data_IF_870809123802
#
_entry.id   IF_870809123802
#
_cell.length_a   1.000
_cell.length_b   1.000
_cell.length_c   1.000
_cell.angle_alpha   90.00
_cell.angle_beta   90.00
_cell.angle_gamma   90.00
#
_symmetry.space_group_name_H-M   'P 1'
#
loop_
_entity.id
_entity.type
_entity.pdbx_description
1 polymer ?
#
# COMPACT_ATOMS: atom_id res chain seq x y z
N UNK A 1 10.90 -21.90 2.63
CA UNK A 1 9.72 -20.96 2.33
C UNK A 1 10.57 -19.64 2.94
N UNK A 2 9.80 -18.50 2.21
CA UNK A 2 10.60 -17.69 2.76
C UNK A 2 10.21 -17.16 4.48
N UNK A 3 11.10 -17.14 5.21
CA UNK A 3 10.78 -16.81 6.47
C UNK A 3 10.67 -14.86 6.83
N UNK A 4 9.59 -14.50 7.46
CA UNK A 4 9.66 -13.48 8.15
C UNK A 4 9.26 -13.46 9.79
N UNK A 5 10.56 -12.09 10.13
CA UNK A 5 11.01 -12.18 11.64
C UNK A 5 9.48 -11.29 11.82
N UNK A 6 9.01 -11.26 13.89
CA UNK A 6 8.05 -10.55 14.27
C UNK A 6 8.31 -9.42 13.97
N UNK A 7 9.11 -8.86 13.81
CA UNK A 7 9.34 -6.83 13.61
C UNK A 7 10.00 -6.79 12.01
N UNK A 8 9.44 -7.73 11.40
CA UNK A 8 10.28 -7.47 9.60
C UNK A 8 8.69 -7.28 8.89
N UNK A 9 9.30 -6.57 8.13
CA UNK A 9 7.77 -6.68 7.25
C UNK A 9 8.53 -6.96 5.51
N UNK A 10 8.22 -7.60 4.77
CA UNK A 10 8.61 -7.70 3.53
C UNK A 10 7.88 -6.52 2.11
N UNK A 11 8.63 -5.77 1.49
CA UNK A 11 7.63 -5.45 0.17
C UNK A 11 8.06 -5.71 -0.98
N UNK A 12 6.97 -6.34 -1.66
CA UNK A 12 7.27 -6.80 -2.72
C UNK A 12 5.91 -5.71 -4.08
N UNK A 13 6.69 -5.88 -5.31
CA UNK A 13 6.48 -5.03 -6.02
C UNK A 13 6.72 -5.43 -7.51
N UNK A 14 5.76 -4.67 -8.56
CA UNK A 14 5.77 -5.20 -9.83
C UNK A 14 5.70 -4.29 -9.94
N UNK A 15 6.32 -3.00 -11.22
CA UNK A 15 5.79 -2.26 -12.60
C UNK A 15 5.13 -3.21 -13.39
N UNK A 16 3.81 -2.53 -13.65
CA UNK A 16 2.65 -3.29 -13.96
C UNK A 16 3.01 -2.76 -15.58
N UNK A 17 4.00 -1.94 -16.10
CA UNK A 17 4.01 -1.28 -17.63
C UNK A 17 5.08 -2.36 -17.94
N UNK A 18 5.90 -3.31 -17.42
CA UNK A 18 7.14 -4.08 -17.51
C UNK A 18 6.55 -5.65 -18.09
N UNK A 19 5.23 -5.89 -17.82
CA UNK A 19 4.55 -7.24 -17.67
C UNK A 19 3.68 -7.11 -18.81
N UNK A 20 4.56 -7.44 -20.19
CA UNK A 20 3.34 -7.81 -21.30
C UNK A 20 3.55 -8.84 -22.38
N UNK A 21 4.10 -9.96 -21.48
CA UNK A 21 4.28 -11.64 -22.13
C UNK A 21 2.94 -11.97 -21.93
N UNK A 22 2.03 -12.71 -23.16
CA UNK A 22 1.01 -13.08 -22.81
C UNK A 22 0.87 -14.39 -22.64
N UNK A 23 1.74 -14.98 -22.94
CA UNK A 23 1.64 -16.67 -21.80
C UNK A 23 1.96 -16.30 -20.44
N UNK A 24 2.72 -15.75 -20.00
CA UNK A 24 2.80 -15.28 -18.73
C UNK A 24 1.38 -14.62 -17.67
N UNK A 25 0.80 -13.53 -18.81
CA UNK A 25 -0.40 -13.13 -18.82
C UNK A 25 -1.89 -13.82 -18.55
N UNK A 26 -1.50 -14.96 -19.16
CA UNK A 26 -2.60 -16.34 -19.21
C UNK A 26 -2.23 -17.14 -18.29
N UNK A 27 -1.38 -17.43 -17.87
CA UNK A 27 -0.50 -18.08 -16.53
C UNK A 27 -1.43 -17.33 -15.55
N UNK A 28 -1.41 -15.79 -15.34
CA UNK A 28 -1.53 -15.20 -14.25
C UNK A 28 -3.00 -15.61 -14.22
N UNK A 29 -3.57 -15.40 -15.40
CA UNK A 29 -5.37 -15.35 -15.49
C UNK A 29 -5.66 -16.85 -14.74
N UNK A 30 -5.44 -17.36 -15.09
CA UNK A 30 -5.27 -19.01 -14.33
C UNK A 30 -5.26 -18.90 -12.97
N UNK A 31 -4.80 -17.90 -12.33
CA UNK A 31 -4.78 -18.37 -10.71
C UNK A 31 -5.79 -17.66 -9.80
N UNK A 32 -6.68 -16.91 -10.56
CA UNK A 32 -7.73 -16.04 -10.07
C UNK A 32 -9.18 -17.06 -9.49
N UNK A 33 -9.53 -16.56 -8.89
CA UNK A 33 -10.87 -16.99 -8.61
C UNK A 33 -12.16 -16.84 -9.67
N UNK A 34 -12.90 -17.71 -9.38
CA UNK A 34 -14.30 -17.25 -10.75
C UNK A 34 -14.82 -16.06 -10.49
N UNK A 35 -14.89 -15.91 -9.11
CA UNK A 35 -15.36 -14.03 -9.39
C UNK A 35 -13.74 -13.10 -8.89
N UNK A 36 -13.14 -13.27 -8.88
CA UNK A 36 -11.91 -12.29 -9.49
C UNK A 36 -11.66 -12.18 -11.17
N UNK A 37 -12.33 -13.13 -11.31
CA UNK A 37 -12.07 -13.11 -13.28
C UNK A 37 -13.53 -12.65 -13.63
N UNK A 38 -13.91 -12.84 -12.84
CA UNK A 38 -15.95 -12.13 -13.04
C UNK A 38 -15.47 -10.28 -12.80
N UNK A 39 -14.78 -9.92 -11.70
CA UNK A 39 -14.71 -8.54 -11.29
C UNK A 39 -13.77 -8.20 -12.13
N UNK A 40 -12.27 -8.73 -12.49
CA UNK A 40 -12.03 -8.30 -13.58
C UNK A 40 -12.60 -7.75 -14.98
N UNK A 41 -13.68 -8.67 -15.51
CA UNK A 41 -13.73 -8.17 -16.53
C UNK A 41 -15.24 -7.34 -16.57
N UNK A 42 -15.52 -6.88 -15.54
CA UNK A 42 -16.56 -5.91 -15.46
C UNK A 42 -15.41 -4.20 -15.55
N UNK A 43 -13.92 -4.12 -15.36
CA UNK A 43 -13.55 -2.65 -15.55
C UNK A 43 -13.44 -2.69 -17.12
N UNK A 44 -13.83 -1.35 -17.14
CA UNK A 44 -14.22 -0.75 -18.84
C UNK A 44 -12.98 -0.17 -19.39
N UNK A 45 -11.76 -0.16 -18.76
CA UNK A 45 -10.24 0.30 -19.24
C UNK A 45 -9.40 -1.28 -19.26
N UNK A 46 -9.25 -1.04 -20.33
CA UNK A 46 -8.42 -2.44 -20.35
C UNK A 46 -6.65 -2.07 -19.14
N UNK A 47 -6.17 -0.84 -19.42
CA UNK A 47 -4.86 -0.93 -18.17
C UNK A 47 -5.48 -1.45 -16.56
N UNK A 48 -6.95 -0.94 -16.62
CA UNK A 48 -7.21 -1.33 -14.81
C UNK A 48 -7.81 -2.59 -15.12
N UNK A 49 -8.35 -3.66 -15.97
CA UNK A 49 -8.18 -5.20 -16.59
C UNK A 49 -6.89 -6.13 -16.53
N UNK A 50 -5.60 -5.32 -17.10
CA UNK A 50 -4.37 -5.14 -16.61
C UNK A 50 -3.81 -5.15 -15.20
N UNK A 51 -3.90 -3.99 -14.75
CA UNK A 51 -3.69 -4.17 -13.41
C UNK A 51 -4.40 -4.59 -12.19
N UNK A 52 -5.41 -4.85 -12.29
CA UNK A 52 -6.08 -5.64 -11.39
C UNK A 52 -5.58 -7.51 -11.34
N UNK A 53 -5.34 -8.10 -12.31
CA UNK A 53 -4.95 -9.55 -12.66
C UNK A 53 -3.36 -9.56 -11.89
N UNK A 54 -2.54 -8.47 -12.43
CA UNK A 54 -1.13 -8.24 -11.74
C UNK A 54 -1.36 -8.39 -10.80
N UNK A 55 -2.31 -7.72 -9.84
CA UNK A 55 -2.62 -7.36 -8.58
C UNK A 55 -2.75 -8.85 -8.02
N UNK A 56 -4.00 -9.34 -8.23
CA UNK A 56 -4.24 -10.52 -7.84
C UNK A 56 -3.16 -11.74 -8.14
N UNK A 57 -2.36 -11.84 -9.26
CA UNK A 57 -1.19 -12.70 -9.19
C UNK A 57 -0.16 -12.52 -8.49
N UNK A 58 0.20 -11.18 -8.30
CA UNK A 58 1.26 -10.83 -7.25
C UNK A 58 0.94 -10.97 -5.60
N UNK A 59 -0.31 -10.82 -5.22
CA UNK A 59 -1.03 -11.28 -3.87
C UNK A 59 -0.62 -12.73 -3.60
N UNK A 60 -1.40 -13.54 -4.48
CA UNK A 60 -1.48 -15.03 -4.46
C UNK A 60 -0.25 -15.65 -4.52
N UNK A 61 0.85 -15.23 -5.35
CA UNK A 61 1.98 -15.85 -5.97
C UNK A 61 3.32 -15.31 -4.77
N UNK A 62 3.35 -13.83 -4.03
CA UNK A 62 3.93 -13.60 -3.08
C UNK A 62 3.62 -14.60 -1.75
N UNK A 63 2.20 -14.66 -1.42
CA UNK A 63 1.50 -15.40 -0.34
C UNK A 63 2.08 -16.97 -0.03
N UNK A 64 2.21 -17.55 -1.15
CA UNK A 64 2.34 -18.93 -1.27
C UNK A 64 3.78 -18.97 -1.50
N UNK A 65 5.28 -17.80 -1.09
CA UNK A 65 6.20 -18.28 -0.78
C UNK A 65 6.76 -18.04 0.89
N UNK A 66 5.91 -17.95 1.53
CA UNK A 66 5.40 -18.02 2.67
C UNK A 66 4.85 -18.70 3.58
N UNK A 67 3.98 -19.77 2.89
CA UNK A 67 2.84 -21.02 3.05
C UNK A 67 2.89 -21.64 2.16
N UNK A 68 2.80 -22.52 2.94
CA UNK A 68 2.71 -24.57 1.66
C UNK A 68 1.37 -24.44 0.94
N UNK A 69 1.31 -23.41 0.07
CA UNK A 69 -0.50 -22.61 -0.10
C UNK A 69 -0.33 -22.59 -1.60
N UNK A 70 -0.75 -23.48 -2.33
CA UNK A 70 -0.31 -22.95 -4.20
C UNK A 70 -1.53 -21.82 -4.34
N UNK A 71 -1.14 -20.81 -5.23
CA UNK A 71 -1.70 -19.61 -5.20
C UNK A 71 -2.88 -19.57 -5.95
N UNK A 72 -3.03 -20.58 -6.59
CA UNK A 72 -4.91 -20.53 -6.93
C UNK A 72 -5.60 -20.73 -5.20
N UNK A 73 -5.49 -21.66 -4.22
CA UNK A 73 -5.60 -21.97 -3.57
C UNK A 73 -6.23 -21.13 -2.08
N UNK A 74 -5.40 -19.81 -2.18
CA UNK A 74 -6.22 -18.82 -1.64
C UNK A 74 -7.30 -18.49 -1.80
N UNK A 75 -8.14 -18.19 -0.71
CA UNK A 75 -8.73 -17.90 -0.57
C UNK A 75 -9.25 -16.13 0.31
N UNK A 76 -9.64 -14.95 0.05
CA UNK A 76 -9.56 -13.80 0.72
C UNK A 76 -11.46 -12.97 1.01
N UNK A 77 -11.22 -12.51 2.18
CA UNK A 77 -12.56 -12.30 2.63
C UNK A 77 -11.96 -10.12 2.05
N UNK A 78 -13.63 -9.69 2.54
CA UNK A 78 -13.06 -8.30 2.72
C UNK A 78 -13.25 -7.90 3.79
N UNK A 79 -13.04 -7.00 4.82
CA UNK A 79 -13.34 -6.48 6.25
C UNK A 79 -14.53 -5.28 5.57
N UNK A 80 -14.63 -4.47 6.92
CA UNK A 80 -16.14 -3.66 6.78
C UNK A 80 -15.55 -2.39 5.96
N UNK A 81 -14.62 -1.97 6.31
CA UNK A 81 -13.54 -1.38 5.02
C UNK A 81 -13.04 -1.12 3.83
N UNK A 82 -13.48 -2.56 3.29
CA UNK A 82 -13.19 -3.24 1.87
C UNK A 82 -11.76 -3.54 1.82
N UNK A 83 -11.14 -3.50 2.59
CA UNK A 83 -9.46 -3.89 2.82
C UNK A 83 -9.36 -5.83 2.77
N UNK A 84 -8.87 -6.19 1.56
CA UNK A 84 -9.05 -7.78 1.31
C UNK A 84 -8.01 -8.11 2.63
N UNK A 85 -8.60 -9.43 3.04
CA UNK A 85 -7.77 -10.44 4.29
C UNK A 85 -8.15 -11.83 3.69
N UNK A 86 -6.01 -12.56 4.28
CA UNK A 86 -6.61 -13.85 4.12
C UNK A 86 -7.48 -14.72 4.93
N UNK A 87 -8.99 -15.44 3.97
CA UNK A 87 -9.81 -16.43 4.35
C UNK A 87 -9.54 -17.61 4.67
N UNK A 88 -8.46 -18.19 4.03
CA UNK A 88 -8.00 -19.60 3.78
C UNK A 88 -6.83 -19.97 2.92
N UNK A 89 -6.37 -21.01 2.74
CA UNK A 89 -6.74 -22.10 3.08
C UNK A 89 -6.22 -22.16 5.16
N UNK A 90 -7.12 -22.81 5.72
CA UNK A 90 -6.93 -22.71 7.40
C UNK A 90 -5.11 -23.47 7.34
N UNK A 91 -4.44 -22.86 8.55
CA UNK A 91 -3.10 -23.73 9.29
C UNK A 91 -2.28 -22.93 8.17
N UNK A 92 -2.13 -21.49 7.85
CA UNK A 92 -1.44 -20.48 7.51
C UNK A 92 -0.86 -19.93 9.01
N UNK A 93 0.33 -19.53 8.63
CA UNK A 93 1.03 -18.63 9.39
C UNK A 93 0.12 -17.56 9.30
N UNK A 94 -0.07 -16.62 10.62
CA UNK A 94 -0.36 -15.56 10.89
C UNK A 94 -0.39 -14.44 10.38
N UNK A 95 -0.28 -14.87 8.62
CA UNK A 95 0.22 -13.95 7.55
C UNK A 95 -0.94 -12.99 7.75
N UNK A 96 -0.56 -10.95 7.65
CA UNK A 96 -0.80 -9.94 7.34
C UNK A 96 -0.49 -9.29 6.00
N UNK A 97 -1.18 -8.71 5.35
CA UNK A 97 -0.71 -7.97 3.70
C UNK A 97 -1.84 -6.46 4.02
N UNK A 98 -1.22 -5.52 2.94
CA UNK A 98 -1.40 -4.98 2.43
C UNK A 98 -1.25 -4.65 0.98
N UNK A 99 -2.09 -3.98 0.02
CA UNK A 99 -1.79 -3.85 -1.42
C UNK A 99 -2.03 -2.06 -1.84
N UNK A 100 -1.50 -2.20 -2.58
CA UNK A 100 -1.68 -0.30 -3.29
C UNK A 100 -1.23 -0.65 -4.57
N UNK A 101 -1.86 0.04 -5.67
CA UNK A 101 -1.36 0.55 -6.69
C UNK A 101 -1.23 1.72 -7.16
N UNK A 102 -0.84 2.06 -8.30
CA UNK A 102 -1.09 3.48 -8.69
C UNK A 102 -0.34 3.44 -10.38
N UNK A 103 -0.47 4.24 -11.11
CA UNK A 103 -0.59 3.90 -12.60
C UNK A 103 0.76 3.43 -12.59
N UNK A 104 1.04 2.17 -13.50
CA UNK A 104 2.23 2.14 -13.45
C UNK A 104 2.98 1.14 -12.60
N UNK A 105 2.52 0.95 -11.04
CA UNK A 105 3.03 0.05 -9.81
C UNK A 105 2.43 -0.51 -9.29
N UNK A 106 2.81 -1.68 -8.30
CA UNK A 106 1.37 -2.41 -7.73
C UNK A 106 2.29 -3.12 -6.78
N UNK A 107 2.21 -2.52 -5.39
CA UNK A 107 2.99 -3.29 -4.34
C UNK A 107 1.98 -3.65 -3.39
N UNK A 108 2.83 -4.93 -2.60
CA UNK A 108 2.69 -6.04 -1.44
C UNK A 108 2.85 -5.98 -0.55
N UNK A 109 2.70 -5.58 0.61
CA UNK A 109 3.21 -5.70 2.40
C UNK A 109 3.15 -7.02 2.87
N UNK A 110 4.09 -7.92 3.11
CA UNK A 110 3.92 -8.95 4.09
C UNK A 110 4.40 -8.54 5.27
N UNK A 111 3.35 -8.91 6.36
CA UNK A 111 4.37 -9.26 8.04
C UNK A 111 3.47 -10.61 8.27
N UNK A 112 4.02 -10.86 9.50
CA UNK A 112 3.39 -11.63 10.88
C UNK A 112 2.82 -11.31 11.64
N UNK A 113 2.05 -11.51 11.90
CA UNK A 113 0.85 -11.05 13.21
C UNK A 113 0.99 -9.51 13.26
N UNK A 114 0.96 -8.87 12.50
CA UNK A 114 1.01 -7.44 12.84
C UNK A 114 0.41 -6.61 11.86
N UNK A 115 -0.29 -5.72 11.77
CA UNK A 115 -0.96 -4.78 10.83
C UNK A 115 -0.06 -4.23 10.12
N UNK A 116 0.07 -3.81 8.94
CA UNK A 116 0.49 -3.17 8.04
C UNK A 116 -0.08 -2.58 6.60
N UNK A 117 0.63 -1.89 6.55
CA UNK A 117 -0.18 -0.93 5.50
C UNK A 117 1.23 -0.37 4.28
N UNK A 118 0.62 0.05 3.44
CA UNK A 118 1.64 0.25 1.78
C UNK A 118 0.78 0.90 1.28
N UNK A 119 1.55 2.07 0.71
CA UNK A 119 0.56 3.07 -0.38
C UNK A 119 2.13 3.48 -1.28
N UNK A 120 1.13 3.37 -2.83
CA UNK A 120 2.25 3.92 -3.27
C UNK A 120 1.88 4.71 -4.37
N UNK A 121 2.07 6.21 -4.83
CA UNK A 121 1.79 7.22 -5.69
C UNK A 121 2.70 7.37 -6.85
N UNK A 122 1.64 7.73 -7.80
CA UNK A 122 2.65 8.79 -9.28
C UNK A 122 2.79 9.96 -8.82
N UNK A 123 4.11 10.21 -8.87
CA UNK A 123 4.34 11.78 -8.43
C UNK A 123 4.29 12.52 -9.68
N UNK A 124 4.52 12.05 -10.74
CA UNK A 124 3.96 12.87 -11.96
C UNK A 124 2.80 13.34 -11.91
N UNK A 125 1.43 12.31 -11.49
CA UNK A 125 0.04 12.99 -11.85
C UNK A 125 -0.39 14.22 -11.19
N UNK A 126 -1.44 14.72 -12.25
CA UNK A 126 -1.75 16.18 -12.20
C UNK A 126 -2.60 15.87 -10.72
N UNK A 127 -2.07 16.98 -9.52
CA UNK A 127 -2.70 16.89 -8.24
C UNK A 127 -2.93 18.37 -7.89
N UNK A 128 -3.62 18.51 -7.12
CA UNK A 128 -4.06 19.46 -6.82
C UNK A 128 -3.62 19.74 -5.47
N UNK A 129 -1.55 19.35 -5.17
CA UNK A 129 -1.14 18.80 -4.10
C UNK A 129 -1.17 20.25 -2.79
N UNK A 130 -1.22 21.33 -3.13
CA UNK A 130 -1.18 22.15 -2.17
C UNK A 130 -2.40 21.94 -1.44
N UNK A 131 -3.58 22.19 -2.39
CA UNK A 131 -4.90 22.34 -2.02
C UNK A 131 -5.71 20.89 -0.58
N UNK A 132 -4.94 19.82 -1.51
CA UNK A 132 -4.78 18.75 -0.52
C UNK A 132 -4.55 18.92 1.10
N UNK A 133 -3.00 19.43 0.40
CA UNK A 133 -2.30 19.47 1.88
C UNK A 133 -2.98 20.55 3.09
N UNK A 134 -3.33 21.90 2.14
CA UNK A 134 -4.33 22.71 3.36
C UNK A 134 -5.47 22.12 3.78
N UNK A 135 -6.27 20.97 3.16
CA UNK A 135 -7.39 20.44 3.73
C UNK A 135 -7.05 19.31 4.55
N UNK A 136 -6.28 18.81 4.52
CA UNK A 136 -6.02 17.30 4.52
C UNK A 136 -4.49 17.23 6.30
N UNK A 137 -3.44 17.83 5.79
CA UNK A 137 -2.31 17.48 6.28
C UNK A 137 -2.41 18.80 7.74
N UNK A 138 -1.77 18.10 8.56
CA UNK A 138 -1.39 18.94 9.53
C UNK A 138 -1.07 20.27 9.68
N UNK A 139 -1.58 20.95 10.44
CA UNK A 139 -0.41 22.66 10.46
C UNK A 139 0.70 21.99 10.75
N UNK A 140 1.40 21.77 11.45
CA UNK A 140 3.15 20.97 11.43
C UNK A 140 3.37 21.10 9.83
N UNK A 141 2.85 19.74 9.73
CA UNK A 141 3.25 19.35 8.06
C UNK A 141 3.32 20.69 6.86
N UNK A 142 2.04 20.95 7.06
CA UNK A 142 1.75 22.05 6.46
C UNK A 142 2.99 23.38 6.48
N UNK A 143 3.52 23.76 7.47
CA UNK A 143 4.52 24.27 8.04
C UNK A 143 5.69 24.36 6.99
N UNK A 144 5.79 23.11 7.30
CA UNK A 144 7.01 22.09 6.90
C UNK A 144 7.26 22.23 5.45
N UNK A 145 6.12 21.39 4.66
CA UNK A 145 6.03 21.44 3.36
C UNK A 145 6.29 22.74 2.62
N UNK A 146 5.59 23.63 3.54
CA UNK A 146 5.81 25.60 2.60
C UNK A 146 7.45 25.86 2.81
N UNK A 147 8.26 25.44 3.35
CA UNK A 147 8.76 25.74 3.88
C UNK A 147 10.14 25.50 3.45
N UNK A 148 9.69 24.38 2.14
CA UNK A 148 10.67 24.06 1.43
C UNK A 148 10.60 24.51 -0.10
N UNK A 149 11.82 24.84 -0.35
CA UNK A 149 11.98 25.18 -1.48
C UNK A 149 10.84 24.57 -3.20
N UNK A 150 10.14 25.82 -3.96
CA UNK A 150 9.10 25.49 -4.82
C UNK A 150 9.78 23.93 -5.42
N UNK A 151 10.71 23.84 -5.69
CA UNK A 151 10.77 22.65 -6.18
C UNK A 151 10.62 21.22 -5.85
N UNK A 152 11.01 21.44 -4.52
CA UNK A 152 10.73 20.49 -3.50
C UNK A 152 9.44 20.06 -2.71
N UNK A 153 9.00 21.11 -2.89
CA UNK A 153 7.79 20.83 -2.01
C UNK A 153 6.59 19.41 -2.80
N UNK A 154 6.83 19.31 -4.07
CA UNK A 154 5.91 18.50 -4.71
C UNK A 154 5.84 16.95 -4.34
N UNK A 155 8.15 16.81 -3.73
CA UNK A 155 8.01 15.65 -3.55
C UNK A 155 7.77 15.11 -2.38
N UNK A 156 7.97 16.55 -1.12
CA UNK A 156 7.44 16.50 0.47
C UNK A 156 5.96 16.13 0.46
N UNK A 157 5.15 16.57 -0.72
CA UNK A 157 3.77 16.35 -0.58
C UNK A 157 3.74 15.31 -0.98
N UNK A 158 3.88 14.11 -1.61
CA UNK A 158 3.74 13.08 -1.70
C UNK A 158 4.86 11.92 -1.04
N UNK A 159 5.90 12.69 -0.35
CA UNK A 159 6.27 11.49 1.34
C UNK A 159 5.18 11.93 2.06
N UNK A 160 4.17 12.77 2.18
CA UNK A 160 3.17 13.16 3.44
C UNK A 160 2.15 12.13 2.89
N UNK A 161 1.94 12.49 1.95
CA UNK A 161 0.51 11.43 1.14
C UNK A 161 0.62 10.14 1.31
N UNK A 162 2.05 9.20 0.93
CA UNK A 162 1.93 8.24 0.91
C UNK A 162 2.11 7.25 2.45
N UNK A 163 2.83 8.49 3.56
CA UNK A 163 3.00 7.97 4.82
C UNK A 163 1.26 7.88 5.48
N UNK A 164 1.03 9.41 5.21
CA UNK A 164 -0.78 9.10 5.67
C UNK A 164 -1.42 7.84 5.47
N UNK A 165 -1.60 7.65 4.07
CA UNK A 165 -2.65 6.16 3.48
C UNK A 165 -1.73 5.10 4.03
N UNK A 166 -0.55 4.82 3.67
CA UNK A 166 -0.03 3.72 4.50
C UNK A 166 -0.60 3.39 5.78
N UNK A 167 -0.36 4.33 6.62
CA UNK A 167 -0.50 4.31 8.15
C UNK A 167 -2.25 4.10 8.08
N UNK A 168 -3.22 5.13 7.54
CA UNK A 168 -4.62 4.30 7.21
C UNK A 168 -4.99 3.22 6.82
N UNK A 169 -4.47 2.92 5.73
CA UNK A 169 -3.99 1.72 5.65
C UNK A 169 -4.02 0.09 6.47
N UNK A 170 -2.54 0.53 7.26
CA UNK A 170 -2.50 -0.22 8.60
C UNK A 170 -3.53 -0.17 9.32
N UNK A 171 -4.17 0.77 9.46
CA UNK A 171 -4.85 1.02 10.87
C UNK A 171 -6.15 -0.20 10.64
N UNK A 172 -6.53 0.28 9.01
CA UNK A 172 -7.30 -0.41 8.86
C UNK A 172 -9.11 0.07 8.48
N UNK A 173 -9.04 1.14 9.05
CA UNK A 173 -10.11 2.41 9.63
C UNK A 173 -10.73 2.75 8.19
N UNK A 174 -9.71 2.72 6.76
CA UNK A 174 -9.70 3.85 5.72
C UNK A 174 -10.31 5.07 6.57
N UNK A 175 -10.93 6.04 5.55
CA UNK A 175 -10.86 7.80 6.00
C UNK A 175 -11.95 7.71 7.01
N UNK A 176 -11.91 7.15 7.98
CA UNK A 176 -12.74 7.54 9.19
C UNK A 176 -11.47 7.86 10.31
N UNK A 177 -10.25 7.53 10.04
CA UNK A 177 -9.48 8.65 10.42
C UNK A 177 -9.16 10.39 9.92
N UNK A 178 -9.22 11.34 10.71
CA UNK A 178 -8.92 11.95 9.66
C UNK A 178 -7.52 12.00 10.32
N UNK A 179 -6.89 12.86 8.64
CA UNK A 179 -5.76 13.11 8.41
C UNK A 179 -4.45 14.53 8.75
N UNK A 180 -5.68 15.52 9.44
CA UNK A 180 -4.85 16.83 10.29
C UNK A 180 -4.84 15.93 11.39
N UNK A 181 -5.51 14.69 12.47
CA UNK A 181 -5.08 14.54 13.64
C UNK A 181 -3.98 13.57 13.92
N UNK A 182 -2.99 13.36 12.76
CA UNK A 182 -2.12 13.23 13.21
C UNK A 182 -0.49 13.41 11.91
N UNK A 183 0.95 13.36 12.76
CA UNK A 183 1.98 14.72 11.62
C UNK A 183 3.21 13.54 11.31
N UNK A 184 3.12 13.34 10.81
CA UNK A 184 4.85 12.99 9.99
C UNK A 184 6.22 14.03 10.41
N UNK A 185 7.22 13.12 11.16
CA UNK A 185 8.28 14.40 11.00
C UNK A 185 9.34 13.43 10.50
N UNK A 186 9.90 14.04 8.97
CA UNK A 186 10.93 13.53 8.34
C UNK A 186 12.13 14.39 8.36
N UNK A 187 12.43 15.24 9.09
CA UNK A 187 13.66 16.20 9.24
C UNK A 187 14.03 16.23 10.66
N UNK A 188 13.60 15.28 11.79
CA UNK A 188 14.05 15.52 12.78
C UNK A 188 15.04 14.56 13.45
N UNK A 189 15.67 13.72 12.20
CA UNK A 189 16.72 12.47 12.28
C UNK A 189 16.24 11.22 11.20
N UNK A 190 17.72 10.51 11.73
CA UNK A 190 17.72 9.20 10.24
C UNK A 190 16.06 8.42 10.19
N UNK A 191 15.15 8.43 11.48
CA UNK A 191 14.21 8.02 11.69
C UNK A 191 12.90 8.68 10.86
N UNK A 192 11.87 8.07 10.48
CA UNK A 192 10.42 8.84 10.34
C UNK A 192 9.74 8.90 11.64
N UNK A 193 9.79 9.57 11.81
CA UNK A 193 8.87 10.39 12.93
C UNK A 193 7.16 10.17 12.55
N UNK A 194 6.71 9.69 14.21
CA UNK A 194 4.61 10.22 14.15
C UNK A 194 4.55 10.43 15.00
N UNK A 195 3.33 11.96 15.30
CA UNK A 195 2.83 12.75 16.35
C UNK A 195 1.28 12.58 16.27
N UNK A 196 0.54 12.29 17.50
CA UNK A 196 -0.67 11.80 17.36
C UNK A 196 -1.49 12.63 18.75
N UNK A 197 -2.65 13.47 17.55
CA UNK A 197 -3.54 14.45 18.43
C UNK A 197 -3.87 12.97 19.62
N UNK A 198 -3.83 13.71 20.89
CA UNK A 198 -4.66 12.61 21.70
C UNK A 198 -5.80 12.03 21.88
N UNK A 199 -6.71 12.52 20.86
CA UNK A 199 -8.02 12.14 20.62
C UNK A 199 -8.02 10.70 19.87
N UNK A 200 -6.82 10.27 18.85
CA UNK A 200 -6.75 9.22 17.99
C UNK A 200 -6.09 8.18 19.00
N UNK A 201 -5.95 8.07 19.94
CA UNK A 201 -5.44 6.55 21.33
C UNK A 201 -4.71 5.92 20.40
N UNK A 202 -3.53 6.66 19.59
CA UNK A 202 -2.27 6.02 19.30
C UNK A 202 -1.35 6.44 20.16
N UNK A 203 -0.01 4.77 20.04
CA UNK A 203 0.90 4.89 20.27
C UNK A 203 1.74 4.92 19.21
N UNK A 204 2.86 5.90 19.07
CA UNK A 204 3.67 6.08 17.70
C UNK A 204 4.83 5.05 18.58
N UNK A 205 4.94 4.74 19.59
CA UNK A 205 6.60 3.36 19.74
C UNK A 205 5.37 1.87 19.06
N UNK A 206 4.36 2.04 19.11
CA UNK A 206 3.63 0.94 18.22
C UNK A 206 4.16 0.47 16.64
N UNK A 207 4.67 1.54 16.12
CA UNK A 207 4.95 2.19 14.49
C UNK A 207 6.36 2.33 14.55
N UNK A 208 6.45 1.94 12.80
CA UNK A 208 7.97 1.84 12.39
C UNK A 208 7.00 2.14 10.30
N UNK A 209 8.10 3.05 10.04
CA UNK A 209 7.59 3.84 8.89
C UNK A 209 9.07 3.76 7.61
N UNK A 210 8.98 3.44 7.05
CA UNK A 210 10.15 3.72 5.84
C UNK A 210 9.34 4.38 3.93
N UNK A 211 10.32 5.07 3.74
CA UNK A 211 9.86 5.02 2.37
C UNK A 211 10.87 5.00 1.65
N UNK A 212 10.17 4.59 0.41
CA UNK A 212 10.95 4.36 -0.86
C UNK A 212 10.80 4.55 -1.99
N UNK A 213 11.83 5.14 -3.32
CA UNK A 213 11.28 5.52 -3.92
C UNK A 213 12.22 4.32 -5.04
N UNK A 214 10.75 3.24 -5.47
CA UNK A 214 11.13 2.38 -6.21
C UNK A 214 11.31 2.95 -8.37
N UNK A 215 11.22 4.07 -8.35
CA UNK A 215 11.47 5.08 -9.70
C UNK A 215 11.27 6.37 -9.47
N UNK A 216 11.86 7.19 -10.49
CA UNK A 216 11.77 8.73 -10.31
C UNK A 216 10.24 8.59 -10.44
N UNK A 217 9.39 8.27 -11.01
CA UNK A 217 7.75 8.70 -10.78
C UNK A 217 6.92 7.98 -9.62
N UNK A 218 7.84 7.14 -9.23
CA UNK A 218 7.04 6.44 -7.46
C UNK A 218 7.03 7.10 -6.48
N UNK A 219 6.75 7.20 -5.28
CA UNK A 219 7.03 6.82 -4.39
C UNK A 219 6.42 5.85 -3.09
#
# INVERSE_FOLDING_TARGET
MLEIGPFAAHLWYVFSDAVRDEALLAAYHRLMSPDEAAQQARFLFADNRHEYLLTRALVRTVLSKYAHVAPEAWTFVRNEFGRPEIAGPPGVPPLRFNLSNTHGLIACLVALDRDVGVDVEDTERVSSAAEIADRFFSPAEVRALRARPPELQRARFFEYWTLKEAYIKARGMGLAIPLDRFSFHLDDGPAIGISFDPRLDDDRAAWQFALYRPSARHT
#
